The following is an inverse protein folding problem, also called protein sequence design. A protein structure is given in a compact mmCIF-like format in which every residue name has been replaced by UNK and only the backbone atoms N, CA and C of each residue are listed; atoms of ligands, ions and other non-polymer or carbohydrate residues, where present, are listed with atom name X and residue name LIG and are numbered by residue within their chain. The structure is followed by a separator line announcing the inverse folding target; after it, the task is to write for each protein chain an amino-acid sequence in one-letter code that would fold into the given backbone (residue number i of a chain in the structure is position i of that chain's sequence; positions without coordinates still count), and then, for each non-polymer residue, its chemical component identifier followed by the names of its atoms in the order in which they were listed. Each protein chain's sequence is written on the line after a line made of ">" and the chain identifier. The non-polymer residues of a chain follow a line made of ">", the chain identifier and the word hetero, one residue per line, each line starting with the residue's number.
data_IF_394541159252
#
_entry.id   IF_394541159252
#
_cell.length_a   1.000
_cell.length_b   1.000
_cell.length_c   1.000
_cell.angle_alpha   90.00
_cell.angle_beta   90.00
_cell.angle_gamma   90.00
#
_symmetry.space_group_name_H-M   'P 1'
#
loop_
_entity.id
_entity.type
_entity.pdbx_description
1 polymer ?
#
# COMPACT_ATOMS: atom_id res chain seq x y z
N UNK A 1 -19.82 23.24 -9.83
CA UNK A 1 -19.27 22.07 -10.04
C UNK A 1 -18.79 21.03 -8.80
N UNK A 2 -19.45 20.29 -8.43
CA UNK A 2 -18.99 19.64 -7.37
C UNK A 2 -17.46 19.07 -7.36
N UNK A 3 -17.11 18.72 -9.01
CA UNK A 3 -16.06 18.41 -9.07
C UNK A 3 -14.92 19.02 -9.17
N UNK A 4 -14.96 20.17 -8.96
CA UNK A 4 -13.85 21.53 -9.13
C UNK A 4 -13.55 21.02 -7.52
N UNK A 5 -14.56 21.27 -6.50
CA UNK A 5 -14.48 21.10 -5.36
C UNK A 5 -13.64 20.19 -5.00
N UNK A 6 -13.94 18.91 -5.36
CA UNK A 6 -13.64 17.62 -5.38
C UNK A 6 -11.92 17.83 -6.35
N UNK A 7 -11.79 18.14 -6.41
CA UNK A 7 -10.63 18.68 -7.31
C UNK A 7 -9.42 19.04 -6.64
N UNK A 8 -10.00 20.34 -5.39
CA UNK A 8 -9.06 21.27 -4.86
C UNK A 8 -8.71 20.44 -3.99
N UNK A 9 -9.34 19.18 -3.35
CA UNK A 9 -8.68 18.73 -2.44
C UNK A 9 -8.19 17.51 -2.87
N UNK A 10 -8.32 17.27 -3.91
CA UNK A 10 -7.24 15.90 -4.42
C UNK A 10 -6.27 16.67 -4.69
N UNK A 11 -6.28 17.81 -5.28
CA UNK A 11 -4.69 18.45 -5.20
C UNK A 11 -4.06 18.33 -4.20
N UNK A 12 -4.82 18.80 -3.11
CA UNK A 12 -4.25 19.21 -1.61
C UNK A 12 -3.60 17.97 -1.09
N UNK A 13 -4.15 16.71 -1.31
CA UNK A 13 -3.45 15.48 -0.49
C UNK A 13 -3.57 14.93 -1.76
N UNK A 14 -3.40 14.68 -2.85
CA UNK A 14 -3.52 13.88 -4.11
C UNK A 14 -4.26 12.71 -4.18
N UNK A 15 -5.65 13.02 -3.94
CA UNK A 15 -6.29 11.34 -3.73
C UNK A 15 -7.33 11.59 -4.89
N UNK A 16 -8.01 10.45 -5.35
CA UNK A 16 -9.27 10.41 -5.84
C UNK A 16 -9.67 8.61 -5.77
N UNK A 17 -10.87 8.83 -5.84
CA UNK A 17 -11.50 7.90 -5.88
C UNK A 17 -11.01 6.99 -6.58
N UNK A 18 -11.41 5.72 -6.84
CA UNK A 18 -10.81 4.66 -7.65
C UNK A 18 -12.45 3.74 -7.54
N UNK A 19 -12.43 3.42 -8.64
CA UNK A 19 -14.01 2.27 -8.87
C UNK A 19 -13.57 0.60 -8.57
N UNK A 20 -13.99 -0.09 -7.98
CA UNK A 20 -13.64 -1.62 -7.85
C UNK A 20 -14.44 -2.23 -8.77
N UNK A 21 -13.75 -3.21 -9.74
CA UNK A 21 -14.31 -3.89 -10.31
C UNK A 21 -14.42 -5.22 -9.78
N UNK A 22 -13.73 -5.34 -8.68
CA UNK A 22 -13.95 -7.01 -7.95
C UNK A 22 -14.51 -6.47 -6.53
N UNK A 23 -15.77 -7.03 -6.03
CA UNK A 23 -16.09 -6.63 -4.75
C UNK A 23 -15.61 -7.40 -3.46
N UNK A 24 -15.54 -6.39 -2.73
CA UNK A 24 -14.61 -7.22 -1.74
C UNK A 24 -15.39 -8.38 -1.31
N UNK A 25 -16.62 -8.68 -1.39
CA UNK A 25 -17.33 -9.69 -0.83
C UNK A 25 -16.60 -11.50 -1.51
N UNK A 26 -15.62 -10.94 -2.52
CA UNK A 26 -15.29 -11.94 -3.45
C UNK A 26 -14.15 -12.15 -2.72
N UNK A 27 -13.42 -11.66 -2.30
CA UNK A 27 -11.89 -11.88 -1.37
C UNK A 27 -11.94 -12.65 -0.24
N UNK A 28 -10.98 -14.00 -0.02
CA UNK A 28 -10.98 -14.97 0.75
C UNK A 28 -10.01 -14.49 1.62
N UNK A 29 -10.43 -13.93 2.98
CA UNK A 29 -10.20 -13.80 4.16
C UNK A 29 -9.27 -14.64 5.11
N UNK A 30 -8.68 -14.16 5.80
CA UNK A 30 -8.36 -15.22 6.80
C UNK A 30 -9.26 -14.92 8.10
N UNK A 31 -8.68 -16.03 9.34
CA UNK A 31 -9.92 -16.10 10.22
C UNK A 31 -10.45 -14.42 11.35
N UNK A 32 -9.55 -13.75 10.67
CA UNK A 32 -9.26 -12.61 11.56
C UNK A 32 -10.34 -11.54 10.17
N UNK A 33 -11.02 -12.36 9.28
CA UNK A 33 -11.67 -10.96 8.50
C UNK A 33 -10.53 -10.14 7.32
N UNK A 34 -9.20 -10.72 7.37
CA UNK A 34 -8.58 -9.56 6.68
C UNK A 34 -7.51 -10.39 5.44
N UNK A 35 -7.43 -10.23 4.35
CA UNK A 35 -6.40 -9.81 3.85
C UNK A 35 -5.00 -9.43 3.36
N UNK A 36 -3.96 -9.83 3.66
CA UNK A 36 -2.50 -9.41 3.18
C UNK A 36 -2.37 -8.86 1.85
N UNK A 37 -1.90 -7.41 1.94
CA UNK A 37 -1.62 -6.57 0.90
C UNK A 37 -0.17 -6.41 0.44
N UNK A 38 0.15 -6.88 -0.14
CA UNK A 38 1.85 -7.03 -0.90
C UNK A 38 2.18 -5.25 -1.92
N UNK A 39 2.98 -4.24 -1.60
CA UNK A 39 2.99 -2.92 -1.74
C UNK A 39 4.07 -2.59 -2.64
N UNK A 40 4.21 -2.40 -4.14
CA UNK A 40 4.93 -2.29 -4.81
C UNK A 40 4.99 -0.83 -5.80
N UNK A 41 6.26 -0.39 -5.82
CA UNK A 41 6.45 0.63 -6.37
C UNK A 41 5.93 0.37 -7.48
N UNK A 42 5.25 1.60 -8.36
CA UNK A 42 4.89 1.68 -9.69
C UNK A 42 5.69 1.62 -10.64
N UNK A 43 7.14 2.52 -10.62
CA UNK A 43 7.48 2.94 -11.31
C UNK A 43 8.95 2.35 -11.35
N UNK A 44 9.48 1.72 -10.12
CA UNK A 44 10.37 1.04 -9.97
C UNK A 44 10.19 -0.23 -9.81
N UNK A 45 9.22 -0.77 -9.35
CA UNK A 45 8.87 -2.02 -9.48
C UNK A 45 9.53 -2.81 -7.72
N UNK A 46 10.40 -2.14 -7.20
CA UNK A 46 10.20 -2.15 -5.79
C UNK A 46 9.27 -2.82 -4.82
N UNK A 47 9.48 -3.54 -4.48
CA UNK A 47 7.96 -4.14 -2.91
C UNK A 47 9.02 -3.21 -2.01
N UNK A 48 7.98 -2.77 -1.73
CA UNK A 48 8.12 -1.84 -0.19
C UNK A 48 7.58 -2.46 1.11
N UNK A 49 6.30 -2.81 1.01
CA UNK A 49 5.99 -3.76 2.32
C UNK A 49 4.66 -4.25 1.92
N UNK A 50 4.71 -4.86 3.33
CA UNK A 50 3.41 -6.07 3.38
C UNK A 50 2.63 -5.42 4.42
N UNK A 51 1.33 -5.21 4.40
CA UNK A 51 0.18 -5.02 5.56
C UNK A 51 -0.86 -5.85 5.22
N UNK A 52 -2.16 -5.38 6.26
CA UNK A 52 -3.07 -6.04 6.06
C UNK A 52 -4.39 -4.90 5.55
N UNK A 53 -5.44 -5.50 5.00
CA UNK A 53 -6.91 -4.60 4.91
C UNK A 53 -7.87 -5.96 5.47
N UNK A 54 -8.98 -4.92 6.03
CA UNK A 54 -10.76 -5.71 6.59
C UNK A 54 -11.22 -4.87 5.27
N UNK A 55 -12.64 -5.19 5.34
CA UNK A 55 -13.41 -4.68 4.32
C UNK A 55 -13.60 -2.66 4.40
N UNK A 56 -13.65 -2.47 5.29
CA UNK A 56 -13.97 -0.66 5.67
C UNK A 56 -11.96 -0.07 5.39
N UNK A 57 -11.25 -0.98 5.35
CA UNK A 57 -9.61 -0.26 4.63
C UNK A 57 -9.55 -0.05 3.45
N UNK A 58 -9.86 -1.09 2.97
CA UNK A 58 -10.10 -1.38 1.66
C UNK A 58 -11.31 -0.27 1.14
N UNK A 59 -12.26 -0.01 1.48
CA UNK A 59 -13.84 0.55 1.12
C UNK A 59 -12.54 1.96 1.41
N UNK A 60 -12.07 2.64 2.41
CA UNK A 60 -11.47 4.21 2.24
C UNK A 60 -10.10 3.96 1.20
N UNK A 61 -9.58 2.84 0.88
CA UNK A 61 -8.91 3.19 -0.04
C UNK A 61 -9.55 4.02 -1.51
N UNK A 62 -10.53 2.80 -1.82
CA UNK A 62 -10.93 3.21 -2.76
C UNK A 62 -11.81 4.63 -2.71
N UNK A 63 -11.60 4.52 -1.69
CA UNK A 63 -12.70 6.55 -1.51
C UNK A 63 -11.86 7.41 -2.05
N UNK A 64 -10.41 7.30 -1.12
CA UNK A 64 -9.79 8.73 -1.28
C UNK A 64 -8.59 8.30 -2.23
N UNK A 65 -8.09 6.88 -3.17
CA UNK A 65 -7.26 6.29 -3.80
C UNK A 65 -5.75 6.56 -3.15
N UNK A 66 -5.78 6.51 -1.88
CA UNK A 66 -4.41 6.08 -0.89
C UNK A 66 -4.97 5.10 -0.09
N UNK A 67 -3.50 4.78 -0.16
CA UNK A 67 -3.56 3.11 1.02
C UNK A 67 -4.03 2.97 2.03
N UNK A 68 -5.21 2.60 2.66
CA UNK A 68 -5.44 2.65 3.91
C UNK A 68 -5.83 1.19 4.29
N UNK A 69 -4.78 0.79 5.76
CA UNK A 69 -5.20 -0.44 5.93
C UNK A 69 -5.63 -0.67 7.43
N UNK A 70 -5.29 -1.77 8.13
CA UNK A 70 -5.99 -2.00 9.68
C UNK A 70 -4.74 -2.65 9.97
N UNK A 71 -4.76 -2.01 11.68
CA UNK A 71 -3.17 -2.40 12.13
C UNK A 71 -3.69 -3.56 12.97
N UNK A 72 -3.49 -4.56 12.82
CA UNK A 72 -3.50 -5.75 13.90
C UNK A 72 -3.07 -5.45 15.52
N UNK A 73 -2.17 -4.91 15.32
CA UNK A 73 -1.93 -5.07 17.23
C UNK A 73 -3.06 -3.30 17.19
N UNK A 74 -3.24 -2.54 17.01
CA UNK A 74 -3.88 -1.36 17.49
C UNK A 74 -5.57 -1.86 17.31
N UNK A 75 -5.66 -2.32 16.26
CA UNK A 75 -7.12 -2.64 16.06
C UNK A 75 -8.10 -1.44 15.14
N UNK A 76 -7.45 -1.04 14.56
CA UNK A 76 -7.99 0.50 14.08
C UNK A 76 -7.68 0.33 12.68
N UNK A 77 -8.06 1.51 12.03
CA UNK A 77 -7.90 1.84 10.54
C UNK A 77 -6.32 2.51 10.26
N UNK A 78 -5.63 2.68 9.84
CA UNK A 78 -4.63 3.62 9.20
C UNK A 78 -4.17 3.77 7.77
N UNK A 79 -4.38 4.91 7.82
CA UNK A 79 -3.79 5.86 6.55
C UNK A 79 -2.36 6.02 6.54
N UNK A 80 -2.03 5.37 5.44
CA UNK A 80 -0.31 5.15 5.24
C UNK A 80 -0.16 6.57 4.97
N UNK A 81 0.71 7.20 5.78
CA UNK A 81 1.30 8.49 5.51
C UNK A 81 0.71 9.95 6.37
N UNK A 82 -0.31 9.36 7.27
CA UNK A 82 -1.15 10.27 7.87
C UNK A 82 -0.49 11.24 8.75
N UNK A 83 0.81 10.66 9.49
CA UNK A 83 1.31 11.24 10.43
C UNK A 83 3.08 11.84 9.65
N UNK A 84 3.51 10.96 8.71
CA UNK A 84 4.62 11.25 7.79
C UNK A 84 4.41 12.22 6.44
N UNK A 85 3.40 12.08 6.47
CA UNK A 85 3.44 12.19 4.63
C UNK A 85 3.60 11.84 3.57
N UNK A 86 4.20 10.52 4.10
CA UNK A 86 4.94 9.53 2.98
C UNK A 86 3.76 8.97 2.43
N UNK A 87 2.71 9.64 1.83
CA UNK A 87 1.28 8.69 1.36
C UNK A 87 1.60 7.61 0.37
N UNK A 88 1.09 6.67 0.22
CA UNK A 88 0.44 5.74 -1.02
C UNK A 88 -0.38 5.83 -2.22
N UNK A 89 -0.02 6.75 -3.26
CA UNK A 89 -0.97 6.67 -4.02
C UNK A 89 -1.08 6.04 -5.09
N UNK A 90 -2.92 4.82 -5.01
CA UNK A 90 -3.13 3.32 -5.56
C UNK A 90 -2.55 4.33 -7.34
N UNK A 91 -2.11 2.97 -7.99
CA UNK A 91 -1.76 3.38 -9.28
C UNK A 91 -2.51 1.83 -9.96
N UNK A 92 -3.00 0.68 -9.47
CA UNK A 92 -3.56 -0.59 -9.87
C UNK A 92 -3.59 -1.53 -8.29
N UNK A 93 -4.21 -2.25 -8.68
CA UNK A 93 -4.52 -3.00 -7.19
C UNK A 93 -5.07 -4.62 -7.86
N UNK A 94 -4.33 -5.78 -7.71
CA UNK A 94 -5.29 -6.90 -8.45
C UNK A 94 -4.79 -7.91 -7.31
N UNK A 95 -5.90 -8.44 -7.31
CA UNK A 95 -6.20 -9.78 -6.91
C UNK A 95 -5.24 -11.09 -7.16
N UNK A 96 -5.04 -12.12 -6.61
CA UNK A 96 -4.27 -12.91 -7.03
C UNK A 96 -4.85 -14.22 -7.52
N UNK A 97 -4.43 -15.29 -7.72
CA UNK A 97 -5.63 -16.23 -8.36
C UNK A 97 -6.16 -16.70 -7.71
N UNK A 98 -6.07 -16.94 -6.51
CA UNK A 98 -7.01 -17.88 -5.22
C UNK A 98 -7.72 -16.96 -4.58
N UNK A 99 -7.48 -15.56 -4.68
CA UNK A 99 -8.21 -14.52 -4.44
C UNK A 99 -8.07 -13.88 -2.41
N UNK A 100 -6.63 -14.30 -2.39
CA UNK A 100 -6.23 -14.48 -1.24
C UNK A 100 -4.92 -13.29 -0.35
N UNK A 101 -5.02 -12.67 -2.20
CA UNK A 101 -3.53 -11.76 -1.72
C UNK A 101 -4.03 -10.53 -2.59
N UNK A 102 -3.37 -8.99 -1.91
CA UNK A 102 -3.64 -8.37 -2.99
C UNK A 102 -2.21 -7.32 -3.16
N UNK A 103 -2.11 -7.29 -4.52
CA UNK A 103 -0.95 -6.67 -5.35
C UNK A 103 -1.59 -5.16 -5.61
N UNK A 104 -1.00 -4.61 -4.57
CA UNK A 104 -1.10 -2.79 -4.69
C UNK A 104 0.07 -2.04 -4.95
N UNK A 105 -0.12 -1.47 -6.73
CA UNK A 105 1.36 -0.70 -6.88
C UNK A 105 0.63 0.63 -6.95
N UNK A 106 1.90 1.56 -6.08
CA UNK A 106 1.67 2.29 -5.48
C UNK A 106 2.88 3.52 -5.97
N UNK A 107 2.31 4.89 -5.90
CA UNK A 107 3.17 5.76 -6.03
C UNK A 107 3.78 6.17 -4.62
N UNK A 108 4.94 5.79 -4.22
CA UNK A 108 5.11 5.91 -2.86
C UNK A 108 6.30 7.45 -2.90
N UNK A 109 5.50 8.17 -2.03
CA UNK A 109 6.31 9.48 -1.32
C UNK A 109 6.82 8.79 -0.05
N UNK A 110 8.31 9.54 -0.22
CA UNK A 110 9.08 9.36 0.60
C UNK A 110 9.18 7.66 1.04
N UNK A 111 9.58 7.07 2.14
CA UNK A 111 9.66 5.75 2.76
C UNK A 111 8.93 5.17 2.74
N UNK A 112 8.81 4.13 2.77
CA UNK A 112 7.95 3.08 2.99
C UNK A 112 8.00 2.51 4.66
N UNK A 113 9.15 2.54 4.92
CA UNK A 113 8.66 1.87 6.40
C UNK A 113 9.21 3.07 7.43
N UNK A 114 9.05 2.96 8.39
CA UNK A 114 8.85 4.13 9.55
C UNK A 114 10.44 4.26 10.03
N UNK A 115 11.79 3.25 9.80
CA UNK A 115 13.27 3.10 9.92
C UNK A 115 12.92 4.42 8.95
N UNK A 116 12.74 4.84 7.94
CA UNK A 116 13.41 5.65 6.72
C UNK A 116 14.12 5.12 5.91
N UNK A 117 13.53 3.74 5.83
CA UNK A 117 13.80 2.62 4.81
C UNK A 117 12.84 2.89 3.41
N UNK A 118 13.21 3.24 2.30
CA UNK A 118 12.61 3.10 1.33
C UNK A 118 11.51 1.98 0.77
N UNK A 119 11.83 0.75 1.51
CA UNK A 119 11.76 -0.62 1.90
C UNK A 119 11.37 -1.29 3.07
N UNK A 120 10.58 -1.66 3.20
CA UNK A 120 10.74 -2.32 4.80
C UNK A 120 11.64 -3.99 4.59
N UNK A 121 12.07 -4.63 3.69
CA UNK A 121 12.63 -5.16 2.89
C UNK A 121 13.64 -5.35 2.59
N UNK A 122 14.54 -4.11 4.23
CA UNK A 122 16.17 -4.20 3.87
C UNK A 122 17.12 -5.13 4.79
N UNK A 123 16.67 -6.04 5.23
CA UNK A 123 17.49 -6.80 6.09
C UNK A 123 17.51 -8.37 5.61
N UNK A 124 19.22 -8.18 4.78
CA UNK A 124 19.14 -9.82 4.04
C UNK A 124 19.27 -11.26 4.87
N UNK A 125 18.73 -12.14 4.68
CA UNK A 125 18.73 -13.11 5.73
C UNK A 125 19.82 -14.03 5.43
N UNK A 126 20.02 -13.88 4.43
CA UNK A 126 21.60 -14.94 3.86
C UNK A 126 22.77 -14.04 4.30
N UNK A 127 23.88 -15.02 4.28
CA UNK A 127 25.00 -14.43 4.69
C UNK A 127 25.40 -14.11 3.56
N UNK A 128 25.42 -12.90 3.10
CA UNK A 128 25.77 -12.69 1.38
C UNK A 128 27.09 -12.00 1.72
N UNK A 129 28.54 -12.47 1.96
CA UNK A 129 29.63 -11.18 1.98
C UNK A 129 29.80 -10.88 0.60
N UNK A 130 29.37 -12.16 -0.47
CA UNK A 130 29.94 -11.90 -1.51
C UNK A 130 29.06 -10.54 -2.17
N UNK A 131 28.15 -10.49 -1.54
CA UNK A 131 27.24 -9.05 -2.53
C UNK A 131 27.42 -7.88 -1.36
N UNK A 132 28.67 -7.62 -1.01
CA UNK A 132 28.99 -6.26 -0.56
C UNK A 132 28.25 -5.45 -0.73
N UNK A 133 28.65 -5.69 -2.87
CA UNK A 133 28.27 -4.50 -2.56
C UNK A 133 26.75 -4.55 -2.95
N UNK A 134 26.45 -3.80 -3.08
CA UNK A 134 25.67 -3.59 -2.75
C UNK A 134 24.29 -3.20 -3.35
N UNK A 135 24.63 -3.21 -3.61
CA UNK A 135 24.23 -2.99 -3.81
C UNK A 135 23.64 -2.42 -4.43
N UNK A 136 24.05 -2.86 -5.06
CA UNK A 136 23.20 -2.19 -6.06
C UNK A 136 21.90 -1.90 -6.25
N UNK A 137 21.58 -1.96 -5.92
CA UNK A 137 20.97 -1.30 -5.93
C UNK A 137 20.19 -0.68 -5.46
N UNK A 138 21.13 -0.32 -5.03
CA UNK A 138 20.81 0.55 -4.34
C UNK A 138 20.39 0.83 -4.96
N UNK A 139 21.30 0.94 -5.73
CA UNK A 139 21.01 1.12 -5.48
C UNK A 139 20.58 1.48 -6.36
#
# INVERSE_FOLDING_TARGET
>A
MQEDKTTMEDKKIGYKPITAAIPFSEFKLNEAGLIPAIVQDDVTGDVLMLAYMNEASYNKTLETGLMTYFSRSRQSLWLKGETSGHYQYVKSLYLDCDNDTILARVEQIGAACHTGSRSCFFKNMLNCLLYTSPSPRDR
#
